data_IF_899683232381
#
_entry.id   IF_899683232381
#
_cell.length_a   1.000
_cell.length_b   1.000
_cell.length_c   1.000
_cell.angle_alpha   90.00
_cell.angle_beta   90.00
_cell.angle_gamma   90.00
#
_symmetry.space_group_name_H-M   'P 1'
#
loop_
_entity.id
_entity.type
_entity.pdbx_description
1 polymer ?
2 non-polymer ?
3 non-polymer ?
4 non-polymer ?
5 non-polymer ?
6 water ?
#
# COMPACT_ATOMS: atom_id res chain seq x y z
N UNK A 1 -28.37 13.78 1.04
CA UNK A 1 -27.14 13.54 0.24
C UNK A 1 -27.08 12.08 -0.22
N UNK A 2 -26.41 11.83 -1.34
CA UNK A 2 -26.17 10.46 -1.81
C UNK A 2 -24.83 9.99 -1.23
N UNK A 3 -24.79 8.76 -0.71
CA UNK A 3 -23.55 8.20 -0.20
C UNK A 3 -22.94 7.22 -1.21
N UNK A 4 -21.65 7.44 -1.52
CA UNK A 4 -20.88 6.63 -2.46
C UNK A 4 -20.03 5.64 -1.71
N UNK A 5 -20.25 4.35 -1.96
CA UNK A 5 -19.40 3.28 -1.40
C UNK A 5 -18.13 3.05 -2.27
N UNK A 6 -16.96 3.28 -1.67
CA UNK A 6 -15.68 3.21 -2.35
C UNK A 6 -14.73 2.38 -1.49
N UNK A 7 -13.93 1.54 -2.11
CA UNK A 7 -12.98 0.68 -1.42
C UNK A 7 -11.56 1.18 -1.69
N UNK A 8 -10.67 0.92 -0.73
CA UNK A 8 -9.25 1.23 -0.88
C UNK A 8 -8.47 0.22 -0.04
N UNK A 9 -7.23 -0.03 -0.45
CA UNK A 9 -6.29 -0.72 0.40
C UNK A 9 -5.84 0.20 1.52
N UNK A 10 -5.40 -0.37 2.63
CA UNK A 10 -4.95 0.44 3.77
C UNK A 10 -3.80 1.37 3.42
N UNK A 11 -2.86 0.87 2.63
CA UNK A 11 -1.66 1.67 2.33
C UNK A 11 -2.02 2.92 1.50
N UNK A 12 -3.00 2.84 0.61
CA UNK A 12 -3.47 4.07 -0.06
C UNK A 12 -4.22 5.00 0.89
N UNK A 13 -5.05 4.44 1.77
CA UNK A 13 -5.75 5.28 2.78
C UNK A 13 -4.72 5.98 3.68
N UNK A 14 -3.61 5.32 3.99
CA UNK A 14 -2.60 5.91 4.82
C UNK A 14 -1.72 6.95 4.14
N UNK A 15 -1.86 7.10 2.81
CA UNK A 15 -1.05 7.99 2.03
C UNK A 15 -1.92 9.03 1.29
N UNK A 16 -2.36 8.71 0.08
CA UNK A 16 -2.89 9.67 -0.91
C UNK A 16 -4.41 9.65 -1.12
N UNK A 17 -5.09 8.59 -0.67
CA UNK A 17 -6.48 8.36 -1.08
C UNK A 17 -7.42 9.50 -0.65
N UNK A 18 -7.28 9.93 0.61
CA UNK A 18 -8.16 10.97 1.13
C UNK A 18 -7.85 12.32 0.54
N UNK A 19 -6.61 12.54 0.11
CA UNK A 19 -6.27 13.76 -0.61
C UNK A 19 -7.07 13.86 -1.90
N UNK A 20 -7.22 12.74 -2.61
CA UNK A 20 -8.06 12.67 -3.81
C UNK A 20 -9.54 12.79 -3.51
N UNK A 21 -10.01 12.01 -2.55
CA UNK A 21 -11.44 11.98 -2.25
C UNK A 21 -11.93 13.34 -1.74
N UNK A 22 -11.11 14.03 -0.95
CA UNK A 22 -11.53 15.30 -0.36
C UNK A 22 -11.65 16.38 -1.44
N UNK A 23 -10.84 16.29 -2.48
CA UNK A 23 -10.95 17.24 -3.59
C UNK A 23 -12.32 17.08 -4.20
N UNK A 24 -12.74 15.83 -4.38
CA UNK A 24 -14.05 15.55 -4.96
C UNK A 24 -15.23 15.98 -4.05
N UNK A 25 -15.17 15.55 -2.78
CA UNK A 25 -16.27 15.88 -1.87
C UNK A 25 -16.37 17.39 -1.60
N UNK A 26 -15.26 18.12 -1.69
CA UNK A 26 -15.25 19.56 -1.45
C UNK A 26 -16.04 20.34 -2.49
N UNK A 27 -16.19 19.76 -3.67
CA UNK A 27 -16.89 20.41 -4.79
C UNK A 27 -18.25 19.84 -5.10
N UNK A 28 -18.69 18.85 -4.32
CA UNK A 28 -19.97 18.21 -4.54
C UNK A 28 -20.73 17.91 -3.25
N UNK A 29 -21.92 17.35 -3.42
CA UNK A 29 -22.81 17.07 -2.30
C UNK A 29 -22.70 15.64 -1.81
N UNK A 30 -21.85 14.84 -2.44
CA UNK A 30 -21.75 13.44 -2.09
C UNK A 30 -21.12 13.21 -0.73
N UNK A 31 -21.59 12.16 -0.07
CA UNK A 31 -20.91 11.60 1.10
C UNK A 31 -20.21 10.34 0.63
N UNK A 32 -19.16 9.91 1.34
CA UNK A 32 -18.46 8.70 1.02
C UNK A 32 -18.49 7.70 2.18
N UNK A 33 -18.60 6.43 1.82
CA UNK A 33 -18.46 5.33 2.76
C UNK A 33 -17.24 4.56 2.31
N UNK A 34 -16.16 4.72 3.06
CA UNK A 34 -14.85 4.18 2.70
C UNK A 34 -14.64 2.83 3.33
N UNK A 35 -14.57 1.80 2.50
CA UNK A 35 -14.33 0.45 2.98
C UNK A 35 -12.85 0.13 2.76
N UNK A 36 -12.19 -0.36 3.80
CA UNK A 36 -10.77 -0.61 3.70
C UNK A 36 -10.59 -2.12 3.54
N UNK A 37 -9.97 -2.53 2.44
CA UNK A 37 -9.89 -3.93 2.11
C UNK A 37 -8.45 -4.32 2.23
N UNK A 38 -8.10 -5.17 3.17
CA UNK A 38 -6.78 -5.81 3.07
C UNK A 38 -6.89 -7.31 3.27
N UNK A 39 -8.07 -7.84 2.95
CA UNK A 39 -8.30 -9.29 2.86
C UNK A 39 -8.60 -9.71 1.41
N UNK A 40 -8.33 -8.82 0.45
CA UNK A 40 -8.50 -9.12 -0.97
C UNK A 40 -9.98 -9.45 -1.31
N UNK A 41 -10.91 -8.69 -0.74
CA UNK A 41 -12.33 -8.85 -1.03
C UNK A 41 -12.84 -7.86 -2.06
N UNK A 42 -11.99 -6.93 -2.49
CA UNK A 42 -12.46 -5.83 -3.36
C UNK A 42 -13.14 -6.33 -4.61
N UNK A 43 -12.57 -7.37 -5.24
CA UNK A 43 -13.16 -7.93 -6.47
C UNK A 43 -14.58 -8.44 -6.24
N UNK A 44 -14.79 -9.18 -5.16
CA UNK A 44 -16.11 -9.65 -4.78
C UNK A 44 -17.09 -8.49 -4.51
N UNK A 45 -16.60 -7.48 -3.80
CA UNK A 45 -17.41 -6.30 -3.49
C UNK A 45 -17.85 -5.57 -4.74
N UNK A 46 -16.94 -5.42 -5.68
CA UNK A 46 -17.30 -4.80 -6.96
C UNK A 46 -18.31 -5.65 -7.73
N UNK A 47 -18.06 -6.94 -7.79
CA UNK A 47 -18.97 -7.85 -8.49
C UNK A 47 -20.37 -7.80 -7.87
N UNK A 48 -20.44 -7.74 -6.55
CA UNK A 48 -21.73 -7.75 -5.85
C UNK A 48 -22.40 -6.39 -5.72
N UNK A 49 -21.78 -5.35 -6.29
CA UNK A 49 -22.27 -3.99 -6.16
C UNK A 49 -22.22 -3.41 -4.76
N UNK A 50 -21.41 -4.01 -3.88
CA UNK A 50 -21.26 -3.50 -2.51
C UNK A 50 -20.41 -2.22 -2.44
N UNK A 51 -19.53 -2.04 -3.42
CA UNK A 51 -18.89 -0.76 -3.66
C UNK A 51 -19.01 -0.42 -5.15
N UNK A 52 -18.98 0.88 -5.46
CA UNK A 52 -19.06 1.36 -6.84
C UNK A 52 -17.70 1.58 -7.50
N UNK A 53 -16.67 1.68 -6.70
CA UNK A 53 -15.34 2.00 -7.18
C UNK A 53 -14.33 1.62 -6.13
N UNK A 54 -13.10 1.40 -6.59
CA UNK A 54 -12.04 0.92 -5.70
C UNK A 54 -10.66 1.24 -6.25
N UNK A 55 -9.75 1.61 -5.32
CA UNK A 55 -8.32 1.56 -5.54
C UNK A 55 -7.91 0.17 -5.15
N UNK A 56 -7.25 -0.52 -6.07
CA UNK A 56 -6.87 -1.93 -5.88
C UNK A 56 -5.57 -2.24 -6.62
N UNK A 57 -4.83 -3.23 -6.11
CA UNK A 57 -3.70 -3.79 -6.85
C UNK A 57 -4.11 -4.77 -7.97
N UNK A 58 -5.39 -5.13 -7.99
CA UNK A 58 -5.96 -5.98 -9.03
C UNK A 58 -6.17 -5.20 -10.33
N UNK A 59 -5.47 -5.70 -11.35
CA UNK A 59 -5.39 -5.13 -12.71
C UNK A 59 -6.54 -5.58 -13.60
N UNK A 60 -6.89 -6.84 -13.37
CA UNK A 60 -7.79 -7.59 -14.18
C UNK A 60 -9.17 -7.06 -13.93
N UNK A 61 -9.86 -6.73 -15.03
CA UNK A 61 -11.14 -6.13 -14.94
C UNK A 61 -12.10 -7.07 -14.27
N UNK A 62 -12.81 -6.56 -13.28
CA UNK A 62 -13.96 -7.23 -12.81
C UNK A 62 -14.83 -6.99 -14.02
N UNK A 63 -15.47 -8.05 -14.49
CA UNK A 63 -16.22 -7.96 -15.71
C UNK A 63 -17.13 -6.75 -15.63
N UNK A 64 -17.06 -5.91 -16.65
CA UNK A 64 -17.89 -4.75 -16.73
C UNK A 64 -17.16 -3.49 -16.33
N UNK A 65 -16.44 -3.52 -15.20
CA UNK A 65 -15.80 -2.31 -14.66
C UNK A 65 -14.91 -1.60 -15.65
N UNK A 66 -14.84 -0.27 -15.51
CA UNK A 66 -13.85 0.52 -16.20
C UNK A 66 -12.61 0.55 -15.34
N UNK A 67 -11.44 0.36 -15.94
CA UNK A 67 -10.19 0.22 -15.17
C UNK A 67 -9.19 1.23 -15.67
N UNK A 68 -8.62 2.00 -14.76
CA UNK A 68 -7.60 2.98 -15.09
C UNK A 68 -6.34 2.76 -14.23
N UNK A 69 -5.19 2.55 -14.87
CA UNK A 69 -3.97 2.46 -14.05
C UNK A 69 -3.63 3.81 -13.42
N UNK A 70 -3.22 3.79 -12.16
CA UNK A 70 -2.98 4.98 -11.39
C UNK A 70 -1.51 5.33 -11.25
N UNK A 71 -0.65 4.33 -11.37
CA UNK A 71 0.78 4.49 -11.08
C UNK A 71 1.21 3.47 -10.05
N UNK A 72 2.45 3.57 -9.61
CA UNK A 72 3.09 2.56 -8.76
C UNK A 72 3.28 3.12 -7.35
N UNK A 73 2.89 2.32 -6.36
CA UNK A 73 3.14 2.59 -4.94
C UNK A 73 4.45 1.87 -4.60
N UNK A 74 5.48 2.64 -4.29
CA UNK A 74 6.80 2.09 -4.01
C UNK A 74 6.99 1.95 -2.52
N UNK A 75 7.50 0.78 -2.13
CA UNK A 75 7.77 0.48 -0.73
C UNK A 75 9.25 0.26 -0.51
N UNK A 76 9.72 0.58 0.69
CA UNK A 76 11.10 0.30 1.08
C UNK A 76 11.09 -0.56 2.35
N UNK A 77 11.99 -1.55 2.39
CA UNK A 77 12.16 -2.40 3.56
C UNK A 77 13.04 -1.62 4.54
N UNK A 78 12.47 -1.26 5.69
CA UNK A 78 13.08 -0.30 6.60
C UNK A 78 13.06 -0.77 8.06
N UNK A 79 14.06 -0.33 8.80
CA UNK A 79 14.11 -0.55 10.26
C UNK A 79 14.87 0.62 10.86
N UNK A 80 14.89 0.69 12.19
CA UNK A 80 15.65 1.75 12.85
C UNK A 80 17.14 1.39 12.89
N UNK A 81 18.02 2.38 13.09
CA UNK A 81 19.46 2.07 13.25
C UNK A 81 19.79 1.07 14.36
N UNK A 82 19.10 1.19 15.49
CA UNK A 82 19.29 0.26 16.60
C UNK A 82 18.82 -1.14 16.22
N UNK A 83 17.70 -1.26 15.50
CA UNK A 83 17.26 -2.56 14.99
C UNK A 83 18.32 -3.22 14.13
N UNK A 84 18.89 -2.43 13.21
CA UNK A 84 19.92 -2.93 12.32
C UNK A 84 21.14 -3.39 13.14
N UNK A 85 21.50 -2.60 14.15
CA UNK A 85 22.66 -2.91 14.97
C UNK A 85 22.48 -4.22 15.75
N UNK A 86 21.28 -4.44 16.25
CA UNK A 86 21.02 -5.59 17.12
C UNK A 86 20.85 -6.87 16.30
N UNK A 87 20.25 -6.76 15.12
CA UNK A 87 19.79 -7.92 14.37
C UNK A 87 20.53 -8.21 13.07
N UNK A 88 21.19 -7.19 12.54
CA UNK A 88 21.92 -7.32 11.28
C UNK A 88 23.34 -6.76 11.47
N UNK A 89 23.97 -7.07 12.61
CA UNK A 89 25.30 -6.56 12.93
C UNK A 89 26.31 -7.00 11.87
N UNK A 90 26.24 -8.25 11.39
CA UNK A 90 27.14 -8.68 10.30
C UNK A 90 26.40 -8.86 8.93
N UNK A 91 25.39 -8.01 8.71
CA UNK A 91 24.71 -7.85 7.43
C UNK A 91 23.34 -8.47 7.38
N UNK A 92 22.59 -8.13 6.34
CA UNK A 92 21.29 -8.72 6.09
C UNK A 92 21.48 -10.04 5.32
N UNK A 93 21.54 -11.14 6.05
CA UNK A 93 21.82 -12.46 5.51
C UNK A 93 20.61 -13.36 5.76
N UNK A 94 20.54 -14.49 5.04
CA UNK A 94 19.47 -15.43 5.32
C UNK A 94 19.45 -15.89 6.78
N UNK A 95 20.62 -16.12 7.37
CA UNK A 95 20.69 -16.55 8.76
C UNK A 95 20.10 -15.48 9.66
N UNK A 96 20.48 -14.23 9.41
CA UNK A 96 19.98 -13.11 10.22
C UNK A 96 18.48 -12.90 10.07
N UNK A 97 17.97 -13.04 8.85
CA UNK A 97 16.54 -12.86 8.59
C UNK A 97 15.70 -13.96 9.21
N UNK A 98 16.31 -15.11 9.48
CA UNK A 98 15.60 -16.18 10.14
C UNK A 98 15.39 -15.90 11.62
N UNK A 99 16.10 -14.89 12.14
CA UNK A 99 16.03 -14.55 13.56
C UNK A 99 15.52 -13.14 13.91
N UNK A 100 15.53 -12.20 12.96
CA UNK A 100 15.17 -10.81 13.22
C UNK A 100 13.65 -10.66 13.20
N UNK A 101 13.05 -9.94 14.16
CA UNK A 101 11.59 -9.78 14.11
C UNK A 101 11.13 -8.94 12.93
N UNK A 102 10.33 -9.53 12.06
CA UNK A 102 9.68 -8.80 10.99
C UNK A 102 8.38 -8.18 11.46
N UNK A 103 7.81 -7.40 10.55
CA UNK A 103 6.44 -6.91 10.66
C UNK A 103 5.65 -7.45 9.47
N UNK A 104 4.48 -8.02 9.74
CA UNK A 104 3.60 -8.55 8.70
C UNK A 104 2.18 -8.03 8.96
N UNK A 105 1.50 -7.55 7.92
CA UNK A 105 0.25 -6.84 8.10
C UNK A 105 -0.85 -7.85 8.50
N UNK A 106 -0.95 -8.93 7.74
CA UNK A 106 -1.88 -10.01 8.03
C UNK A 106 -1.45 -11.24 7.23
N UNK A 107 -2.25 -12.28 7.21
CA UNK A 107 -1.80 -13.53 6.58
C UNK A 107 -1.73 -13.46 5.05
N UNK A 108 -2.31 -12.42 4.46
CA UNK A 108 -2.24 -12.21 3.02
C UNK A 108 -1.12 -11.28 2.57
N UNK A 109 -0.36 -10.75 3.53
CA UNK A 109 0.69 -9.79 3.23
C UNK A 109 1.94 -10.54 2.79
N UNK A 110 2.24 -10.43 1.50
CA UNK A 110 3.38 -11.12 0.89
C UNK A 110 4.56 -10.20 0.66
N UNK A 111 4.47 -8.94 1.08
CA UNK A 111 5.51 -7.97 0.74
C UNK A 111 6.90 -8.25 1.33
N UNK A 112 6.95 -8.66 2.59
CA UNK A 112 8.25 -8.95 3.20
C UNK A 112 8.85 -10.18 2.52
N UNK A 113 8.01 -11.20 2.29
CA UNK A 113 8.45 -12.44 1.64
C UNK A 113 8.98 -12.15 0.24
N UNK A 114 8.25 -11.33 -0.49
CA UNK A 114 8.62 -10.94 -1.84
C UNK A 114 9.95 -10.16 -1.83
N UNK A 115 10.07 -9.20 -0.93
CA UNK A 115 11.29 -8.41 -0.80
C UNK A 115 12.49 -9.31 -0.51
N UNK A 116 12.35 -10.25 0.43
CA UNK A 116 13.45 -11.19 0.72
C UNK A 116 13.87 -11.98 -0.52
N UNK A 117 12.87 -12.55 -1.20
CA UNK A 117 13.06 -13.36 -2.40
C UNK A 117 13.90 -12.59 -3.41
N UNK A 118 13.51 -11.34 -3.63
CA UNK A 118 14.19 -10.44 -4.56
C UNK A 118 15.57 -9.97 -4.12
N UNK A 119 15.70 -9.60 -2.86
CA UNK A 119 16.92 -9.03 -2.32
C UNK A 119 18.01 -10.07 -2.13
N UNK A 120 17.62 -11.25 -1.67
CA UNK A 120 18.57 -12.31 -1.32
C UNK A 120 18.60 -13.48 -2.31
N UNK A 121 17.67 -13.53 -3.26
CA UNK A 121 17.64 -14.58 -4.27
C UNK A 121 17.19 -15.92 -3.75
N UNK A 122 16.60 -15.95 -2.56
CA UNK A 122 16.03 -17.16 -1.97
C UNK A 122 14.93 -16.79 -1.00
N UNK A 123 14.08 -17.75 -0.66
CA UNK A 123 13.03 -17.54 0.34
C UNK A 123 13.57 -17.83 1.72
N UNK A 124 13.33 -16.93 2.66
CA UNK A 124 13.70 -17.16 4.05
C UNK A 124 12.44 -17.01 4.90
N UNK A 125 12.19 -17.98 5.78
CA UNK A 125 11.08 -17.88 6.72
C UNK A 125 11.50 -17.05 7.93
N UNK A 126 10.80 -15.94 8.13
CA UNK A 126 11.18 -14.93 9.13
C UNK A 126 10.18 -14.91 10.28
N UNK A 127 10.65 -14.73 11.53
CA UNK A 127 9.71 -14.57 12.64
C UNK A 127 9.08 -13.19 12.54
N UNK A 128 7.86 -13.04 12.99
CA UNK A 128 7.21 -11.77 12.78
C UNK A 128 6.26 -11.37 13.87
N UNK A 129 6.15 -10.07 14.05
CA UNK A 129 4.99 -9.50 14.70
C UNK A 129 3.89 -9.34 13.65
N UNK A 130 2.63 -9.35 14.09
CA UNK A 130 1.50 -9.13 13.18
C UNK A 130 0.84 -7.81 13.55
N UNK A 131 0.72 -6.93 12.55
CA UNK A 131 0.34 -5.55 12.82
C UNK A 131 -0.45 -5.01 11.63
N UNK A 132 -1.77 -5.19 11.66
CA UNK A 132 -2.60 -4.83 10.50
C UNK A 132 -2.93 -3.32 10.47
N UNK A 133 -1.90 -2.51 10.31
CA UNK A 133 -2.03 -1.04 10.36
C UNK A 133 -0.91 -0.40 9.59
N UNK A 134 -1.27 0.44 8.61
CA UNK A 134 -0.22 1.14 7.82
C UNK A 134 0.59 2.10 8.71
N UNK A 135 -0.10 2.93 9.47
CA UNK A 135 0.62 3.88 10.33
C UNK A 135 1.28 3.15 11.50
N UNK A 136 0.67 2.07 11.96
CA UNK A 136 1.30 1.24 13.00
C UNK A 136 2.62 0.66 12.52
N UNK A 137 2.64 0.19 11.27
CA UNK A 137 3.89 -0.33 10.67
C UNK A 137 5.02 0.70 10.78
N UNK A 138 4.73 1.95 10.42
CA UNK A 138 5.74 2.98 10.46
C UNK A 138 6.18 3.21 11.90
N UNK A 139 5.22 3.32 12.81
CA UNK A 139 5.57 3.54 14.21
C UNK A 139 6.41 2.41 14.78
N UNK A 140 6.07 1.17 14.44
CA UNK A 140 6.79 0.00 14.93
C UNK A 140 8.21 -0.02 14.36
N UNK A 141 8.35 0.38 13.11
CA UNK A 141 9.67 0.47 12.46
C UNK A 141 10.53 1.50 13.15
N UNK A 142 9.96 2.68 13.40
CA UNK A 142 10.67 3.77 14.08
C UNK A 142 11.07 3.39 15.52
N UNK A 143 10.20 2.63 16.19
CA UNK A 143 10.38 2.25 17.58
C UNK A 143 11.36 1.10 17.75
N UNK A 144 11.92 0.58 16.64
CA UNK A 144 12.90 -0.51 16.72
C UNK A 144 12.31 -1.90 16.99
N UNK A 145 11.02 -2.03 16.73
CA UNK A 145 10.28 -3.24 17.06
C UNK A 145 10.44 -4.35 16.00
N UNK A 146 10.57 -3.93 14.74
CA UNK A 146 10.71 -4.88 13.65
C UNK A 146 11.09 -4.14 12.39
N UNK A 147 11.38 -4.92 11.36
CA UNK A 147 11.57 -4.40 10.00
C UNK A 147 10.36 -4.77 9.14
N UNK A 148 10.09 -3.93 8.14
CA UNK A 148 8.99 -4.23 7.24
C UNK A 148 8.96 -3.30 6.06
N UNK A 149 8.05 -3.60 5.12
CA UNK A 149 7.90 -2.79 3.92
C UNK A 149 6.91 -1.67 4.18
N UNK A 150 7.37 -0.44 3.97
CA UNK A 150 6.55 0.73 4.18
C UNK A 150 6.50 1.58 2.91
N UNK A 151 5.34 2.13 2.59
CA UNK A 151 5.27 3.04 1.45
C UNK A 151 6.26 4.23 1.57
N UNK A 152 6.89 4.57 0.45
CA UNK A 152 7.90 5.63 0.41
C UNK A 152 7.38 6.95 0.95
N UNK A 153 6.11 7.24 0.73
CA UNK A 153 5.51 8.51 1.14
C UNK A 153 5.58 8.66 2.67
N UNK A 154 5.54 7.55 3.39
CA UNK A 154 5.51 7.58 4.84
C UNK A 154 6.89 7.47 5.48
N UNK A 155 7.89 7.11 4.69
CA UNK A 155 9.22 6.94 5.26
C UNK A 155 10.32 7.77 4.62
N UNK A 156 10.01 8.52 3.58
CA UNK A 156 11.05 9.30 2.89
C UNK A 156 11.77 10.27 3.83
N UNK A 157 11.01 11.02 4.63
CA UNK A 157 11.64 11.98 5.53
C UNK A 157 12.42 11.27 6.63
N UNK A 158 11.89 10.16 7.13
CA UNK A 158 12.60 9.39 8.16
C UNK A 158 13.93 8.86 7.65
N UNK A 159 13.93 8.38 6.40
CA UNK A 159 15.14 7.90 5.74
C UNK A 159 16.16 9.01 5.58
N UNK A 160 15.69 10.17 5.14
CA UNK A 160 16.55 11.33 4.96
C UNK A 160 17.18 11.78 6.29
N UNK A 161 16.41 11.68 7.37
CA UNK A 161 16.87 12.11 8.71
C UNK A 161 17.68 11.04 9.43
N UNK A 162 17.64 9.81 8.92
CA UNK A 162 18.37 8.69 9.56
C UNK A 162 17.62 8.01 10.68
N UNK A 163 16.33 8.34 10.85
CA UNK A 163 15.49 7.69 11.86
C UNK A 163 15.09 6.29 11.42
N UNK A 164 15.07 6.09 10.11
CA UNK A 164 14.99 4.77 9.51
C UNK A 164 16.14 4.59 8.54
N UNK A 165 16.50 3.34 8.26
CA UNK A 165 17.43 3.05 7.20
C UNK A 165 16.86 1.88 6.42
N UNK A 166 17.28 1.78 5.17
CA UNK A 166 16.88 0.67 4.30
C UNK A 166 17.71 -0.53 4.64
N UNK A 167 17.09 -1.70 4.80
CA UNK A 167 17.87 -2.92 5.01
C UNK A 167 18.92 -3.13 3.94
N UNK A 168 18.52 -2.90 2.68
CA UNK A 168 19.41 -3.02 1.55
C UNK A 168 19.06 -1.88 0.61
N UNK A 169 19.84 -0.79 0.66
CA UNK A 169 19.59 0.35 -0.22
C UNK A 169 19.38 -0.07 -1.67
N UNK A 170 18.39 0.52 -2.34
CA UNK A 170 18.23 0.30 -3.75
C UNK A 170 17.46 -0.98 -4.04
N UNK A 171 16.63 -1.42 -3.08
CA UNK A 171 15.83 -2.63 -3.29
C UNK A 171 14.33 -2.37 -3.06
N UNK A 172 13.78 -1.36 -3.75
CA UNK A 172 12.36 -1.08 -3.53
C UNK A 172 11.47 -2.18 -4.08
N UNK A 173 10.24 -2.21 -3.57
CA UNK A 173 9.20 -3.13 -4.03
C UNK A 173 8.07 -2.24 -4.55
N UNK A 174 7.76 -2.42 -5.83
CA UNK A 174 6.76 -1.58 -6.49
C UNK A 174 5.47 -2.33 -6.75
N UNK A 175 4.35 -1.73 -6.34
CA UNK A 175 3.04 -2.30 -6.54
C UNK A 175 2.20 -1.34 -7.40
N UNK A 176 1.92 -1.73 -8.63
CA UNK A 176 1.03 -0.89 -9.46
C UNK A 176 -0.37 -0.89 -8.87
N UNK A 177 -1.04 0.26 -8.93
CA UNK A 177 -2.40 0.39 -8.44
C UNK A 177 -3.35 0.79 -9.57
N UNK A 178 -4.62 0.42 -9.40
CA UNK A 178 -5.64 0.62 -10.41
C UNK A 178 -6.90 1.19 -9.77
N UNK A 179 -7.64 1.97 -10.54
CA UNK A 179 -8.93 2.50 -10.15
C UNK A 179 -9.97 1.78 -10.99
N UNK A 180 -10.87 1.06 -10.33
CA UNK A 180 -11.91 0.24 -10.97
C UNK A 180 -13.24 0.90 -10.62
N UNK A 181 -14.09 1.15 -11.62
CA UNK A 181 -15.36 1.82 -11.39
C UNK A 181 -16.47 1.06 -12.09
N UNK A 182 -17.57 0.84 -11.36
CA UNK A 182 -18.77 0.24 -11.95
C UNK A 182 -19.18 1.04 -13.18
N UNK A 183 -19.33 0.35 -14.31
CA UNK A 183 -19.56 1.02 -15.59
C UNK A 183 -20.82 1.89 -15.57
N UNK A 184 -21.84 1.44 -14.84
CA UNK A 184 -23.12 2.15 -14.75
C UNK A 184 -23.06 3.45 -13.93
N UNK A 185 -22.04 3.56 -13.07
CA UNK A 185 -21.82 4.73 -12.24
C UNK A 185 -20.73 5.64 -12.82
N UNK A 186 -19.97 5.15 -13.81
CA UNK A 186 -18.72 5.83 -14.21
C UNK A 186 -18.91 7.28 -14.67
N UNK A 187 -19.88 7.53 -15.54
CA UNK A 187 -20.08 8.91 -16.01
C UNK A 187 -20.49 9.86 -14.89
N UNK A 188 -21.41 9.40 -14.07
CA UNK A 188 -21.86 10.15 -12.91
C UNK A 188 -20.69 10.51 -12.01
N UNK A 189 -19.77 9.56 -11.83
CA UNK A 189 -18.60 9.73 -10.94
C UNK A 189 -17.35 10.19 -11.66
N UNK A 190 -17.49 10.80 -12.85
CA UNK A 190 -16.33 11.25 -13.62
C UNK A 190 -15.46 12.22 -12.81
N UNK A 191 -16.09 13.09 -12.02
CA UNK A 191 -15.35 14.05 -11.17
C UNK A 191 -14.48 13.39 -10.12
N UNK A 192 -15.01 12.33 -9.53
CA UNK A 192 -14.27 11.55 -8.56
C UNK A 192 -13.06 10.92 -9.24
N UNK A 193 -13.33 10.25 -10.36
CA UNK A 193 -12.28 9.66 -11.16
C UNK A 193 -11.21 10.64 -11.56
N UNK A 194 -11.60 11.84 -12.00
CA UNK A 194 -10.61 12.83 -12.38
C UNK A 194 -9.69 13.14 -11.20
N UNK A 195 -10.28 13.30 -10.03
CA UNK A 195 -9.49 13.56 -8.80
C UNK A 195 -8.61 12.40 -8.37
N UNK A 196 -9.10 11.16 -8.49
CA UNK A 196 -8.27 10.00 -8.15
C UNK A 196 -7.08 9.93 -9.11
N UNK A 197 -7.38 9.90 -10.40
CA UNK A 197 -6.31 9.81 -11.38
C UNK A 197 -5.32 10.96 -11.32
N UNK A 198 -5.81 12.20 -11.20
CA UNK A 198 -4.95 13.36 -11.11
C UNK A 198 -4.05 13.40 -9.88
N UNK A 199 -4.61 13.02 -8.74
CA UNK A 199 -3.85 12.98 -7.49
C UNK A 199 -2.79 11.89 -7.55
N UNK A 200 -3.16 10.69 -8.03
CA UNK A 200 -2.21 9.60 -8.12
C UNK A 200 -1.05 9.94 -9.07
N UNK A 201 -1.34 10.69 -10.14
CA UNK A 201 -0.32 11.13 -11.08
C UNK A 201 0.79 11.92 -10.40
N UNK A 202 0.43 12.73 -9.40
CA UNK A 202 1.40 13.54 -8.69
C UNK A 202 2.16 12.74 -7.65
N UNK A 203 1.48 11.81 -6.99
CA UNK A 203 2.02 11.10 -5.83
C UNK A 203 2.69 9.76 -6.11
N UNK A 204 2.14 8.99 -7.05
CA UNK A 204 2.67 7.67 -7.35
C UNK A 204 3.70 7.80 -8.44
N UNK A 205 4.47 6.74 -8.66
CA UNK A 205 5.43 6.73 -9.75
C UNK A 205 4.67 6.43 -11.03
N UNK A 206 5.09 7.02 -12.16
CA UNK A 206 4.39 6.83 -13.42
C UNK A 206 4.41 5.38 -13.91
N UNK A 207 3.38 5.01 -14.65
CA UNK A 207 3.23 3.65 -15.19
C UNK A 207 4.17 3.47 -16.35
X LIG B 1 3.53 -2.78 4.74
X LIG C 1 -26.80 -2.70 -5.16
X LIG C 1 -27.68 -1.71 -5.73
X LIG C 1 -27.02 -1.18 -7.01
X LIG C 1 -25.82 -0.56 -6.57
X LIG C 1 -24.66 -1.13 -7.18
X LIG C 1 -24.59 -0.62 -8.61
X LIG C 1 -25.01 0.73 -8.78
X LIG C 1 -24.63 1.11 -10.13
X LIG C 1 -25.13 2.49 -10.47
X LIG C 1 -24.73 3.45 -9.48
X LIG C 1 -25.14 4.78 -9.86
X LIG C 1 -24.81 5.83 -8.77
X LIG C 1 -25.11 5.33 -7.45
X LIG C 1 -24.79 6.33 -6.45
X LIG C 1 -25.23 5.79 -5.12
X LIG C 1 -26.66 5.85 -5.07
X LIG C 1 -27.13 5.33 -3.82
X LIG C 1 -28.64 5.21 -3.86
X LIG C 1 -29.24 6.45 -4.30
X LIG C 1 -29.24 7.40 -3.23
X LIG C 1 -30.37 8.40 -3.47
X LIG C 1 -30.72 9.03 -2.22
X LIG D 1 -18.89 -3.46 2.07
X LIG D 1 -18.76 -2.06 1.86
X LIG D 1 -20.08 -1.32 2.16
X LIG D 1 -20.31 -0.95 3.57
X LIG D 1 -19.10 -0.67 4.28
X LIG D 1 -19.50 -0.66 5.72
X LIG D 1 -20.39 0.44 5.95
X LIG D 1 -20.33 0.77 7.33
X LIG D 1 -21.09 2.03 7.48
X LIG D 1 -22.26 1.75 6.78
X LIG D 1 -23.34 2.50 7.25
X LIG D 1 -24.29 2.64 6.08
X LIG D 1 -25.44 1.84 6.40
X LIG E 1 0.27 -4.96 2.32
X LIG E 1 -0.82 -5.72 2.88
X LIG E 1 1.27 -4.66 3.39
X LIG E 1 1.53 -3.25 3.61
#
# INVERSE_FOLDING_TARGET
RVTLNIATNADSLGTWFLDAVSKFTGGSDYLVNIAVDDQDHTVEWLRGGRVLAAVTAHDKPVQGCRVTPLGVLRYHATASPDFMARHFADGVTPAALARAPGLTFNQKDRLQASWIRTALGEDVSYPTHWLPSTDGFVKASLAGMGWGLNPVQLVAEHLAAGRLVELMPGTPLDIPLYWQVNRLAAERLAGLTANMVGTARVVLMPVG
CA CA
P33 O22 C21 C20 O19 C18 C17 O16 C15 C14 O13 C12 C11 O10 C9 C8 O7 C6 C5 O4 C3 C2 O1
PG4 O1 C1 C2 O2 C3 C4 O3 C5 C6 O4 C7 C8 O5
EDO C1 O1 C2 O2
#
